data_IF_191285423733
#
_entry.id   IF_191285423733
#
_cell.length_a   1.000
_cell.length_b   1.000
_cell.length_c   1.000
_cell.angle_alpha   90.00
_cell.angle_beta   90.00
_cell.angle_gamma   90.00
#
_symmetry.space_group_name_H-M   'P 1'
#
loop_
_entity.id
_entity.type
_entity.pdbx_description
1 polymer ?
#
# COMPACT_ATOMS: atom_id res chain seq x y z
N UNK A 1 -20.15 -28.32 -12.56
CA UNK A 1 -20.17 -26.87 -11.63
C UNK A 1 -18.90 -26.37 -10.91
N UNK A 2 -18.62 -25.11 -11.31
CA UNK A 2 -17.50 -24.64 -11.06
C UNK A 2 -17.69 -24.86 -8.90
N UNK A 3 -16.27 -25.23 -8.93
CA UNK A 3 -16.19 -25.60 -7.32
C UNK A 3 -15.97 -23.98 -6.63
N UNK A 4 -16.69 -23.98 -5.56
CA UNK A 4 -16.47 -22.90 -4.44
C UNK A 4 -15.00 -22.45 -3.91
N UNK A 5 -14.14 -23.47 -4.08
CA UNK A 5 -12.57 -23.19 -3.76
C UNK A 5 -11.93 -22.92 -4.62
N UNK A 6 -12.50 -23.15 -6.00
CA UNK A 6 -11.64 -23.05 -7.40
C UNK A 6 -10.53 -21.88 -7.38
N UNK A 7 -11.48 -20.43 -6.89
CA UNK A 7 -10.87 -18.89 -7.23
C UNK A 7 -9.65 -19.19 -5.84
N UNK A 8 -9.86 -19.68 -4.82
CA UNK A 8 -9.00 -19.86 -3.44
C UNK A 8 -7.71 -20.58 -3.86
N UNK A 9 -7.74 -21.71 -5.16
CA UNK A 9 -6.92 -22.35 -4.59
C UNK A 9 -6.23 -22.22 -5.92
N UNK A 10 -6.56 -21.36 -7.06
CA UNK A 10 -6.23 -20.70 -8.47
C UNK A 10 -5.07 -19.52 -7.67
N UNK A 11 -5.51 -19.05 -6.46
CA UNK A 11 -4.84 -17.31 -6.05
C UNK A 11 -3.79 -17.99 -5.45
N UNK A 12 -3.75 -18.99 -4.32
CA UNK A 12 -3.13 -19.83 -3.60
C UNK A 12 -2.18 -19.05 -2.31
N UNK A 13 -2.69 -17.66 -2.40
CA UNK A 13 -1.84 -16.85 -1.45
C UNK A 13 -2.86 -16.32 -0.52
N UNK A 14 -1.93 -16.52 0.77
CA UNK A 14 -2.42 -16.52 1.95
C UNK A 14 -2.59 -15.06 2.04
N UNK A 15 -3.50 -14.42 3.02
CA UNK A 15 -3.09 -13.13 3.09
C UNK A 15 -2.04 -12.91 3.77
N UNK A 16 -1.72 -13.83 5.10
CA UNK A 16 -0.55 -13.19 6.07
C UNK A 16 0.80 -13.10 5.36
N UNK A 17 1.01 -14.08 4.45
CA UNK A 17 2.09 -14.10 3.34
C UNK A 17 1.81 -12.90 2.98
N UNK A 18 0.66 -12.67 1.96
CA UNK A 18 0.68 -11.59 1.03
C UNK A 18 1.36 -9.89 2.09
N UNK A 19 0.70 -9.70 3.14
CA UNK A 19 1.16 -9.13 4.08
C UNK A 19 2.72 -8.68 4.93
N UNK A 20 3.29 -9.76 4.97
CA UNK A 20 4.41 -10.03 5.23
C UNK A 20 5.19 -9.51 4.31
N UNK A 21 5.01 -10.29 3.01
CA UNK A 21 5.76 -9.74 1.84
C UNK A 21 5.74 -8.55 1.35
N UNK A 22 4.61 -7.87 1.51
CA UNK A 22 4.45 -6.48 1.45
C UNK A 22 5.38 -5.43 2.53
N UNK A 23 5.66 -6.37 3.61
CA UNK A 23 6.73 -5.22 5.10
C UNK A 23 7.91 -5.93 4.36
N UNK A 24 8.02 -6.96 3.70
CA UNK A 24 9.66 -6.95 3.19
C UNK A 24 10.07 -6.07 1.99
N UNK A 25 9.28 -6.06 1.09
CA UNK A 25 9.43 -5.44 -0.18
C UNK A 25 8.95 -3.90 -0.07
N UNK A 26 8.91 -3.70 1.25
CA UNK A 26 8.34 -2.16 1.24
C UNK A 26 7.33 -1.58 0.17
N UNK A 27 6.13 -2.54 0.04
CA UNK A 27 5.08 -2.15 -0.84
C UNK A 27 4.87 -2.48 -2.39
N UNK A 28 6.14 -3.17 -2.50
CA UNK A 28 6.15 -3.67 -3.98
C UNK A 28 5.61 -4.99 -4.06
N UNK A 29 5.65 -5.92 -3.38
CA UNK A 29 5.03 -7.30 -3.36
C UNK A 29 3.47 -7.39 -3.83
N UNK A 30 2.39 -6.35 -2.99
CA UNK A 30 1.13 -6.03 -4.13
C UNK A 30 0.91 -6.13 -5.43
N UNK A 31 1.44 -5.19 -6.11
CA UNK A 31 2.23 -5.05 -7.46
C UNK A 31 2.27 -6.11 -8.05
N UNK A 32 3.02 -6.65 -7.72
CA UNK A 32 3.63 -7.78 -8.56
C UNK A 32 2.34 -9.03 -8.03
N UNK A 33 2.08 -9.03 -7.24
CA UNK A 33 0.76 -9.62 -6.77
C UNK A 33 -0.85 -9.52 -7.56
N UNK A 34 -0.77 -8.12 -7.53
CA UNK A 34 -1.86 -7.73 -8.58
C UNK A 34 -1.95 -8.12 -10.45
N UNK A 35 -0.55 -7.70 -10.68
CA UNK A 35 0.11 -8.29 -12.18
C UNK A 35 -0.27 -9.95 -12.53
N UNK A 36 0.40 -10.38 -11.24
CA UNK A 36 0.11 -11.82 -11.46
C UNK A 36 -1.11 -12.77 -11.66
N UNK A 37 -1.90 -12.07 -10.44
CA UNK A 37 -3.31 -12.67 -10.16
C UNK A 37 -4.70 -12.23 -10.99
N UNK A 38 -4.10 -11.48 -11.50
CA UNK A 38 -4.93 -10.21 -12.03
C UNK A 38 -6.03 -10.83 -13.03
N UNK A 39 -5.10 -11.44 -14.08
CA UNK A 39 -5.65 -12.64 -15.56
C UNK A 39 -6.17 -13.63 -14.77
N UNK A 40 -5.84 -14.09 -13.80
CA UNK A 40 -6.32 -15.41 -12.62
C UNK A 40 -7.69 -15.17 -12.50
N UNK A 41 -8.13 -13.93 -12.03
CA UNK A 41 -9.24 -13.67 -11.11
C UNK A 41 -9.70 -13.49 -12.13
N UNK A 42 -9.97 -12.44 -13.16
CA UNK A 42 -10.61 -12.64 -14.69
C UNK A 42 -10.90 -13.83 -15.44
N UNK A 43 -10.13 -14.71 -15.46
CA UNK A 43 -10.69 -15.71 -16.32
C UNK A 43 -11.55 -16.61 -15.27
N UNK A 44 -11.72 -16.29 -13.74
CA UNK A 44 -12.45 -17.55 -13.39
C UNK A 44 -14.21 -16.49 -12.61
N UNK A 45 -14.05 -15.66 -12.94
CA UNK A 45 -15.07 -14.24 -12.48
C UNK A 45 -15.34 -14.43 -13.68
N UNK A 46 -15.03 -14.71 -14.78
CA UNK A 46 -15.09 -13.77 -16.48
C UNK A 46 -15.64 -12.81 -16.53
N UNK A 47 -14.93 -11.91 -15.45
CA UNK A 47 -15.83 -10.67 -15.34
C UNK A 47 -14.41 -9.66 -15.20
N UNK A 48 -14.11 -8.98 -16.25
CA UNK A 48 -12.50 -7.88 -16.99
C UNK A 48 -12.94 -7.05 -14.97
N UNK A 49 -11.78 -6.83 -14.84
CA UNK A 49 -11.76 -6.18 -13.15
C UNK A 49 -10.28 -4.66 -13.88
N UNK A 50 -9.52 -5.16 -14.60
CA UNK A 50 -8.35 -3.78 -15.36
C UNK A 50 -7.67 -4.30 -16.07
N UNK A 51 -7.25 -3.29 -16.70
CA UNK A 51 -6.12 -3.85 -18.01
C UNK A 51 -4.32 -3.60 -17.46
N UNK A 52 -3.92 -4.45 -18.51
CA UNK A 52 -2.11 -4.13 -17.97
C UNK A 52 -1.67 -2.81 -17.40
N UNK A 53 -2.23 -1.76 -18.72
CA UNK A 53 -2.03 -0.34 -18.23
C UNK A 53 -2.29 0.18 -17.07
N UNK A 54 -2.76 -0.01 -16.70
CA UNK A 54 -3.64 -0.05 -15.36
C UNK A 54 -2.78 0.04 -14.17
N UNK A 55 -2.23 -1.55 -14.27
CA UNK A 55 -1.23 -2.04 -13.11
C UNK A 55 0.35 -1.06 -13.64
N UNK A 56 0.52 -0.79 -14.66
CA UNK A 56 1.80 -0.03 -14.93
C UNK A 56 1.60 1.18 -14.66
N UNK A 57 0.97 2.08 -14.40
CA UNK A 57 0.37 3.44 -13.71
C UNK A 57 0.34 3.55 -12.53
N UNK A 58 -0.21 2.25 -11.53
CA UNK A 58 -0.30 2.07 -10.51
C UNK A 58 1.65 1.84 -9.69
N UNK A 59 2.17 1.25 -10.80
CA UNK A 59 3.63 0.64 -10.41
C UNK A 59 4.58 2.00 -10.84
N UNK A 60 4.35 2.91 -11.46
CA UNK A 60 4.93 4.02 -12.22
C UNK A 60 4.66 4.91 -10.57
N UNK A 61 3.11 5.38 -10.27
CA UNK A 61 3.09 6.38 -9.05
C UNK A 61 4.02 5.52 -7.82
N UNK A 62 3.67 4.29 -7.84
CA UNK A 62 4.26 3.64 -6.28
C UNK A 62 5.98 3.95 -6.80
N UNK A 63 6.34 3.90 -7.65
CA UNK A 63 7.80 3.76 -7.94
C UNK A 63 8.37 5.07 -7.85
N UNK A 64 7.66 6.04 -8.58
CA UNK A 64 8.28 7.65 -8.34
C UNK A 64 8.01 8.12 -7.02
N UNK A 65 6.72 7.93 -6.50
CA UNK A 65 6.71 8.39 -5.51
C UNK A 65 7.47 7.91 -4.32
N UNK A 66 7.75 6.82 -4.21
CA UNK A 66 9.28 6.24 -3.55
C UNK A 66 10.42 6.61 -3.65
N UNK A 67 10.60 6.83 -5.34
CA UNK A 67 11.86 6.79 -5.86
C UNK A 67 12.84 8.96 -5.39
N UNK A 68 11.14 9.46 -5.59
CA UNK A 68 11.01 11.03 -5.41
C UNK A 68 11.21 11.80 -3.90
N UNK A 69 10.85 10.82 -2.51
CA UNK A 69 10.85 11.10 -1.75
C UNK A 69 11.77 11.30 -0.70
N UNK A 70 12.05 12.28 0.23
CA UNK A 70 13.49 12.42 0.98
C UNK A 70 14.63 13.02 -0.34
N UNK A 71 13.80 13.39 -1.11
CA UNK A 71 15.46 14.48 -2.40
C UNK A 71 15.58 15.15 -1.63
N UNK A 72 15.64 16.21 -0.73
CA UNK A 72 15.61 17.64 0.04
C UNK A 72 15.23 18.62 -0.60
N UNK A 73 14.68 18.23 -1.94
CA UNK A 73 14.41 19.61 -2.59
C UNK A 73 12.30 19.79 -2.35
N UNK A 74 12.02 20.60 -1.95
CA UNK A 74 10.74 20.62 -1.60
C UNK A 74 9.36 20.67 -2.67
N UNK A 75 9.82 20.90 -4.11
CA UNK A 75 9.28 20.87 -5.23
C UNK A 75 9.15 19.13 -5.50
N UNK A 76 10.24 18.67 -5.47
CA UNK A 76 10.60 17.01 -5.78
C UNK A 76 9.83 16.46 -4.66
N UNK A 77 9.61 16.81 -3.40
CA UNK A 77 8.87 15.89 -2.71
C UNK A 77 7.64 15.92 -2.31
N UNK A 78 7.38 17.46 -2.58
CA UNK A 78 5.39 17.53 -3.36
C UNK A 78 4.84 16.60 -4.10
N UNK A 79 5.68 16.82 -5.52
CA UNK A 79 5.79 15.50 -7.05
C UNK A 79 5.39 14.49 -6.06
N UNK A 80 6.64 13.53 -5.35
CA UNK A 80 6.61 12.23 -4.64
C UNK A 80 5.62 12.21 -4.19
N UNK A 81 4.77 13.07 -3.03
CA UNK A 81 3.19 13.15 -2.25
C UNK A 81 1.97 12.75 -3.07
N UNK A 82 2.45 13.74 -4.41
CA UNK A 82 1.06 13.40 -5.41
C UNK A 82 1.20 12.04 -6.00
N UNK A 83 2.70 11.67 -6.48
CA UNK A 83 2.57 10.07 -7.23
C UNK A 83 2.03 9.01 -6.13
N UNK A 84 2.22 9.24 -5.03
CA UNK A 84 2.04 8.31 -3.35
C UNK A 84 0.52 8.22 -3.57
N UNK A 85 -0.03 9.44 -3.19
CA UNK A 85 -1.65 9.60 -3.31
C UNK A 85 -2.36 9.03 -4.46
N UNK A 86 -1.32 9.45 -5.27
CA UNK A 86 -2.05 8.58 -6.66
C UNK A 86 -2.57 6.73 -6.99
N UNK A 87 -1.32 6.34 -6.14
CA UNK A 87 -0.99 5.02 -5.99
C UNK A 87 -2.12 4.75 -4.94
N UNK A 88 -2.29 5.17 -4.11
CA UNK A 88 -3.60 4.68 -2.81
C UNK A 88 -4.79 4.58 -3.89
N UNK A 89 -5.24 6.00 -4.34
CA UNK A 89 -6.23 6.14 -5.47
C UNK A 89 -6.28 5.19 -5.90
N UNK A 90 -5.40 4.55 -6.76
CA UNK A 90 -4.86 3.85 -8.03
C UNK A 90 -5.79 2.15 -6.87
N UNK A 91 -5.40 1.65 -6.33
CA UNK A 91 -5.06 0.95 -5.41
C UNK A 91 -6.83 0.64 -4.68
N UNK A 92 -6.92 1.69 -4.34
CA UNK A 92 -8.54 1.75 -4.13
C UNK A 92 -9.71 1.51 -4.72
N UNK A 93 -9.25 2.38 -5.94
CA UNK A 93 -10.32 1.92 -7.40
C UNK A 93 -9.99 0.55 -7.54
N UNK A 94 -9.08 -0.33 -7.69
CA UNK A 94 -8.95 -1.39 -7.94
C UNK A 94 -9.96 -2.62 -7.17
N UNK A 95 -9.44 -1.80 -5.28
CA UNK A 95 -10.28 -2.95 -4.74
C UNK A 95 -12.17 -2.79 -4.52
N UNK A 96 -12.38 -1.73 -5.09
CA UNK A 96 -13.99 -1.33 -5.08
C UNK A 96 -14.42 -2.23 -6.58
N UNK A 97 -13.55 -1.99 -7.43
CA UNK A 97 -13.79 -3.15 -8.84
C UNK A 97 -13.74 -4.51 -7.99
N UNK A 98 -12.67 -4.95 -7.91
CA UNK A 98 -12.59 -6.25 -7.31
C UNK A 98 -13.62 -6.90 -6.55
N UNK A 99 -14.00 -6.04 -5.19
CA UNK A 99 -15.34 -6.19 -4.60
C UNK A 99 -16.18 -6.51 -5.76
N UNK A 100 -17.10 -5.35 -6.40
CA UNK A 100 -17.86 -5.66 -7.11
C UNK A 100 -17.87 -7.00 -7.92
N UNK A 101 -16.85 -7.34 -8.91
CA UNK A 101 -16.65 -8.63 -9.33
C UNK A 101 -16.40 -10.12 -8.41
N UNK A 102 -16.30 -9.93 -7.18
CA UNK A 102 -16.51 -10.94 -6.26
C UNK A 102 -17.61 -11.08 -5.87
N UNK A 103 -18.07 -10.05 -5.66
CA UNK A 103 -20.21 -9.86 -5.14
C UNK A 103 -20.78 -10.72 -6.16
N UNK A 104 -20.44 -10.49 -7.72
CA UNK A 104 -21.77 -11.14 -8.40
C UNK A 104 -21.37 -12.28 -8.90
N UNK A 105 -19.52 -12.83 -8.90
CA UNK A 105 -19.44 -14.01 -8.95
C UNK A 105 -19.61 -15.47 -8.00
N UNK A 106 -19.84 -14.83 -6.59
CA UNK A 106 -20.53 -15.30 -5.69
C UNK A 106 -21.85 -15.23 -5.62
N UNK A 107 -22.84 -14.35 -6.10
CA UNK A 107 -24.30 -14.84 -6.49
C UNK A 107 -24.36 -15.27 -7.45
N UNK A 108 -23.39 -14.98 -8.73
CA UNK A 108 -24.28 -15.57 -10.00
C UNK A 108 -24.09 -17.45 -9.84
N UNK A 109 -22.64 -17.60 -9.37
CA UNK A 109 -22.33 -18.47 -9.73
C UNK A 109 -22.46 -19.95 -8.53
N UNK A 110 -22.47 -19.29 -7.45
CA UNK A 110 -22.83 -20.03 -6.04
C UNK A 110 -24.34 -20.08 -5.30
N UNK A 111 -24.84 -18.72 -5.78
CA UNK A 111 -25.74 -18.30 -5.21
C UNK A 111 -26.18 -17.85 -3.94
N UNK A 112 -24.62 -17.46 -3.65
CA UNK A 112 -24.15 -16.68 -2.17
C UNK A 112 -24.55 -15.44 -2.24
N UNK A 113 -24.87 -14.71 -1.44
CA UNK A 113 -25.18 -12.93 -0.37
C UNK A 113 -24.24 -13.14 0.05
N UNK A 114 -22.61 -12.59 -1.15
CA UNK A 114 -21.49 -12.04 -0.19
C UNK A 114 -21.53 -10.86 0.33
N UNK A 115 -22.00 -10.72 1.23
CA UNK A 115 -21.43 -8.47 1.93
C UNK A 115 -20.44 -8.52 2.14
N UNK A 116 -19.33 -7.90 1.78
CA UNK A 116 -18.58 -7.20 1.83
C UNK A 116 -18.47 -5.66 2.13
N UNK A 117 -17.23 -5.58 3.53
CA UNK A 117 -18.10 -3.88 3.67
C UNK A 117 -16.88 -3.27 3.13
N UNK A 118 -17.79 -1.93 2.96
CA UNK A 118 -16.94 -1.01 1.78
C UNK A 118 -15.69 -0.23 3.01
N UNK A 119 -15.71 -0.19 3.99
CA UNK A 119 -14.79 0.54 4.62
C UNK A 119 -13.68 -0.46 5.27
N UNK A 120 -13.69 -1.53 5.07
CA UNK A 120 -12.06 -2.53 5.46
C UNK A 120 -12.21 -2.53 3.92
N UNK A 121 -12.94 -2.57 2.55
CA UNK A 121 -12.19 -2.32 1.40
C UNK A 121 -11.61 -1.20 1.39
N UNK A 122 -11.95 0.01 1.50
CA UNK A 122 -11.06 1.00 1.72
C UNK A 122 -9.70 0.91 2.24
N UNK A 123 -10.20 0.66 3.87
CA UNK A 123 -8.61 0.74 4.95
C UNK A 123 -7.64 -0.48 3.94
N UNK A 124 -8.08 -1.87 3.50
CA UNK A 124 -7.16 -2.78 3.34
C UNK A 124 -6.92 -2.65 2.16
N UNK A 125 -7.80 -2.65 1.32
CA UNK A 125 -7.47 -2.32 0.13
C UNK A 125 -7.33 -4.08 -0.65
N UNK A 126 -6.05 -4.53 -1.25
CA UNK A 126 -5.62 -5.37 -1.80
C UNK A 126 -5.76 -6.71 -0.64
N UNK A 127 -5.41 -6.11 0.95
CA UNK A 127 -5.12 -7.50 1.87
C UNK A 127 -6.99 -8.05 1.83
N UNK A 128 -7.80 -6.90 2.03
CA UNK A 128 -9.00 -7.29 1.83
C UNK A 128 -9.78 -8.40 0.91
N UNK A 129 -9.52 -7.88 0.01
CA UNK A 129 -10.10 -8.71 -1.14
C UNK A 129 -9.77 -9.82 -1.57
N UNK A 130 -7.84 -10.19 -1.31
CA UNK A 130 -7.12 -11.13 -1.22
C UNK A 130 -8.00 -12.40 -0.08
N UNK A 131 -8.22 -11.65 1.30
CA UNK A 131 -8.90 -12.45 2.47
C UNK A 131 -9.89 -12.73 1.92
N UNK A 132 -11.19 -12.12 1.40
CA UNK A 132 -12.36 -12.17 1.16
C UNK A 132 -12.37 -13.41 0.19
N UNK A 133 -11.58 -13.27 -0.85
CA UNK A 133 -11.41 -14.41 -1.81
C UNK A 133 -10.74 -15.82 -0.83
N UNK A 134 -9.93 -15.56 0.00
CA UNK A 134 -9.55 -16.97 0.63
C UNK A 134 -10.89 -16.99 1.41
N UNK A 135 -11.71 -16.66 2.05
CA UNK A 135 -12.85 -17.00 2.75
C UNK A 135 -13.71 -17.40 2.21
N UNK A 136 -14.01 -17.31 0.53
CA UNK A 136 -15.38 -17.71 -0.05
C UNK A 136 -15.96 -18.92 0.21
N UNK A 137 -15.34 -20.33 0.30
CA UNK A 137 -15.86 -21.62 0.89
C UNK A 137 -16.25 -21.34 2.15
N UNK A 138 -15.63 -20.55 2.89
CA UNK A 138 -16.34 -20.23 4.29
C UNK A 138 -17.77 -19.73 4.52
N UNK A 139 -17.67 -19.05 3.48
CA UNK A 139 -18.53 -17.68 3.79
C UNK A 139 -20.14 -18.51 2.96
N UNK A 140 -19.58 -19.69 2.18
CA UNK A 140 -21.06 -20.41 1.61
C UNK A 140 -21.25 -21.50 2.86
N UNK A 141 -20.53 -21.94 3.68
CA UNK A 141 -20.56 -23.44 4.42
C UNK A 141 -21.58 -22.78 5.36
N UNK A 142 -21.57 -21.42 5.81
CA UNK A 142 -22.09 -20.26 7.14
C UNK A 142 -23.21 -19.99 6.52
N UNK A 143 -23.47 -20.07 5.07
CA UNK A 143 -24.71 -19.68 4.59
C UNK A 143 -25.74 -21.12 4.77
N UNK A 144 -25.00 -22.25 4.08
CA UNK A 144 -25.34 -23.48 4.15
C UNK A 144 -26.13 -24.05 5.13
N UNK A 145 -25.40 -23.53 6.37
CA UNK A 145 -25.55 -23.99 7.84
C UNK A 145 -26.73 -23.19 8.00
N UNK A 146 -26.84 -21.83 7.38
CA UNK A 146 -28.20 -20.82 7.96
C UNK A 146 -29.78 -21.17 7.31
N UNK A 147 -29.09 -21.71 5.78
CA UNK A 147 -30.89 -21.50 5.01
C UNK A 147 -31.34 -23.08 5.58
N UNK A 148 -30.43 -23.97 6.21
CA UNK A 148 -31.10 -25.68 6.56
C UNK A 148 -30.47 -26.07 5.45
N UNK A 149 -29.73 -26.08 4.93
CA UNK A 149 -29.68 -27.12 3.55
C UNK A 149 -28.47 -27.94 3.95
N UNK A 150 -28.59 -28.91 4.73
CA UNK A 150 -27.62 -29.77 5.30
C UNK A 150 -26.87 -30.59 4.46
N UNK A 151 -26.07 -30.42 3.44
CA UNK A 151 -24.77 -31.29 2.70
C UNK A 151 -24.05 -31.69 4.09
N UNK A 152 -23.50 -32.63 3.88
CA UNK A 152 -22.63 -33.18 5.81
C UNK A 152 -21.38 -32.76 5.17
N UNK A 153 -21.32 -31.82 6.62
CA UNK A 153 -20.20 -32.05 6.87
C UNK A 153 -19.07 -33.09 6.98
N UNK A 154 -17.40 -33.04 6.88
CA UNK A 154 -16.67 -33.68 7.41
C UNK A 154 -16.28 -32.53 8.33
N UNK A 155 -16.86 -33.25 9.82
CA UNK A 155 -15.60 -32.68 11.25
C UNK A 155 -14.74 -32.84 10.55
N UNK A 156 -13.87 -31.81 10.81
CA UNK A 156 -12.05 -32.37 11.28
C UNK A 156 -11.57 -30.47 11.41
N UNK A 157 -11.67 -30.24 12.71
CA UNK A 157 -10.78 -30.16 13.59
C UNK A 157 -10.79 -28.15 13.89
N UNK A 158 -10.58 -27.49 14.96
CA UNK A 158 -10.20 -26.34 15.02
C UNK A 158 -9.34 -25.72 14.78
N UNK A 159 -9.14 -24.56 13.84
CA UNK A 159 -7.22 -23.85 13.83
C UNK A 159 -8.30 -22.38 14.77
N UNK A 160 -8.26 -22.72 15.34
CA UNK A 160 -7.74 -21.41 16.80
C UNK A 160 -8.53 -19.96 16.20
N UNK A 161 -9.31 -19.56 17.00
CA UNK A 161 -9.22 -18.24 17.19
C UNK A 161 -8.40 -17.59 18.15
N UNK A 162 -7.47 -16.62 18.04
CA UNK A 162 -7.69 -15.29 18.70
C UNK A 162 -7.80 -14.49 18.25
N UNK A 163 -8.80 -13.38 18.87
CA UNK A 163 -9.08 -12.03 19.25
C UNK A 163 -9.21 -10.82 18.10
N UNK A 164 -10.94 -11.03 18.26
CA UNK A 164 -11.05 -9.11 17.63
C UNK A 164 -10.04 -8.28 18.72
N UNK A 165 -9.19 -7.49 17.61
CA UNK A 165 -8.19 -6.48 18.03
C UNK A 165 -9.43 -5.34 18.54
N UNK A 166 -9.70 -5.08 19.63
CA UNK A 166 -10.45 -3.66 19.65
C UNK A 166 -9.45 -2.63 19.86
N UNK A 167 -9.87 -2.40 18.24
CA UNK A 167 -9.51 -0.85 18.17
C UNK A 167 -10.32 0.47 18.88
N UNK A 168 -9.94 0.25 19.74
CA UNK A 168 -10.73 1.84 20.74
C UNK A 168 -8.96 3.02 20.52
N UNK A 169 -9.60 3.63 19.50
CA UNK A 169 -9.11 4.64 19.42
C UNK A 169 -9.92 6.06 20.44
N UNK A 170 -9.24 6.52 21.92
CA UNK A 170 -9.43 7.43 22.14
C UNK A 170 -9.21 8.59 20.99
N UNK A 171 -10.31 9.38 20.94
CA UNK A 171 -10.11 10.61 19.91
C UNK A 171 -10.19 11.34 21.13
N UNK A 172 -8.89 12.13 21.20
CA UNK A 172 -8.89 13.62 21.89
C UNK A 172 -8.14 14.06 21.56
N UNK A 173 -8.15 15.30 21.24
CA UNK A 173 -7.55 16.39 20.20
C UNK A 173 -7.52 17.24 22.06
N UNK A 174 -6.92 18.00 22.39
CA UNK A 174 -7.17 19.20 22.91
C UNK A 174 -6.37 20.58 22.21
N UNK A 175 -7.36 21.27 21.62
CA UNK A 175 -6.88 22.58 20.82
C UNK A 175 -6.84 23.39 22.39
N UNK A 176 -5.52 23.78 22.99
CA UNK A 176 -5.11 25.21 23.66
C UNK A 176 -3.45 25.56 23.37
N UNK A 177 -3.34 26.81 22.77
CA UNK A 177 -2.12 27.40 22.57
C UNK A 177 -2.26 27.50 24.53
N UNK A 178 -1.19 28.13 25.34
CA UNK A 178 -0.61 29.46 25.63
C UNK A 178 0.50 29.87 25.71
N UNK A 179 0.15 31.62 24.98
CA UNK A 179 1.36 32.30 24.86
C UNK A 179 1.40 32.31 26.50
N UNK A 180 3.00 32.52 26.86
CA UNK A 180 3.82 32.88 27.89
C UNK A 180 5.44 32.97 27.76
N UNK A 181 5.99 33.94 27.34
CA UNK A 181 7.31 33.59 28.11
C UNK A 181 7.34 34.00 29.38
N UNK A 182 8.69 34.09 30.08
CA UNK A 182 9.48 34.90 30.57
C UNK A 182 10.87 34.71 30.63
N UNK A 183 11.43 36.00 30.39
CA UNK A 183 12.79 36.39 30.60
C UNK A 183 13.80 35.94 31.64
N UNK A 184 15.06 36.16 31.06
CA UNK A 184 15.98 36.28 31.85
C UNK A 184 17.47 35.31 32.23
N UNK A 185 17.98 34.61 32.15
CA UNK A 185 19.65 35.14 31.29
C UNK A 185 20.37 34.71 32.76
N UNK A 186 21.84 35.17 32.83
CA UNK A 186 22.88 34.68 31.91
C UNK A 186 24.13 33.89 32.37
N UNK A 187 25.15 33.50 31.54
CA UNK A 187 26.59 34.10 32.03
C UNK A 187 27.28 32.77 31.50
N UNK A 188 28.48 33.73 30.37
CA UNK A 188 30.22 33.12 30.36
C UNK A 188 30.20 31.59 30.16
N UNK A 189 30.87 31.53 28.25
CA UNK A 189 32.47 32.39 27.95
C UNK A 189 32.66 31.51 26.82
N UNK A 190 33.21 32.55 25.49
CA UNK A 190 33.68 31.58 24.31
C UNK A 190 34.89 30.78 24.09
N UNK A 191 34.98 29.83 23.19
CA UNK A 191 36.54 29.63 22.72
C UNK A 191 36.41 29.39 21.36
N UNK A 192 37.24 30.45 20.89
CA UNK A 192 37.58 30.27 19.18
C UNK A 192 38.17 29.46 18.58
N UNK A 193 37.93 29.20 17.26
CA UNK A 193 38.93 28.45 16.20
C UNK A 193 38.25 29.68 14.85
N UNK A 194 39.50 30.19 14.05
CA UNK A 194 38.86 30.20 12.58
C UNK A 194 40.13 29.38 11.57
N UNK A 195 39.21 28.77 11.13
CA UNK A 195 39.71 27.62 10.30
C UNK A 195 40.30 29.09 8.89
N UNK A 196 41.48 28.97 8.41
CA UNK A 196 42.22 29.48 7.27
C UNK A 196 41.74 28.92 6.25
N UNK A 197 41.27 29.89 5.02
CA UNK A 197 41.52 29.65 3.55
C UNK A 197 42.11 30.70 3.05
N UNK A 198 43.55 31.06 2.47
CA UNK A 198 43.80 31.74 1.15
C UNK A 198 43.80 31.36 0.29
N UNK A 199 42.69 31.80 -0.69
CA UNK A 199 42.55 30.77 -2.24
C UNK A 199 43.74 31.62 -3.09
N UNK A 200 43.90 30.20 -3.44
CA UNK A 200 45.27 30.67 -4.54
C UNK A 200 44.57 31.20 -5.55
N UNK A 201 45.48 32.49 -6.36
CA UNK A 201 45.26 32.12 -7.85
C UNK A 201 46.85 32.69 -8.48
N UNK A 202 47.43 32.05 -9.48
CA UNK A 202 48.54 32.35 -10.19
C UNK A 202 48.16 32.40 -11.11
N UNK A 203 47.47 33.97 -12.29
CA UNK A 203 47.15 33.42 -13.22
C UNK A 203 48.46 33.78 -14.77
N UNK A 204 48.55 32.44 -15.38
CA UNK A 204 49.45 32.34 -16.29
C UNK A 204 49.51 32.64 -17.61
N UNK A 205 49.90 34.02 -17.60
CA UNK A 205 50.26 34.35 -19.21
C UNK A 205 52.12 34.87 -19.42
N UNK A 206 52.88 33.70 -20.09
CA UNK A 206 53.51 34.51 -20.77
C UNK A 206 53.60 35.07 -22.27
N UNK A 207 53.19 36.21 -22.86
CA UNK A 207 52.85 36.78 -24.06
C UNK A 207 54.74 36.94 -24.92
N UNK A 208 55.59 36.25 -25.19
CA UNK A 208 56.78 36.15 -26.25
C UNK A 208 56.61 37.33 -26.74
N UNK A 209 57.89 38.20 -27.18
CA UNK A 209 58.29 39.26 -28.13
C UNK A 209 59.29 39.73 -27.67
N UNK A 210 60.23 39.83 -28.33
CA UNK A 210 61.73 40.28 -28.31
C UNK A 210 61.74 41.65 -29.26
N UNK A 211 62.76 42.60 -28.84
CA UNK A 211 62.92 43.50 -29.89
C UNK A 211 64.24 44.56 -28.85
N UNK A 212 65.73 43.84 -29.52
CA UNK A 212 66.65 45.37 -29.86
C UNK A 212 66.57 46.35 -28.87
N UNK A 213 67.56 46.50 -28.19
CA UNK A 213 68.69 47.34 -28.59
C UNK A 213 69.96 46.66 -27.57
#
# INVERSE_FOLDING_TARGET
MPNITELKDAISTKTVNLFLLTMATAGIYPILWLYRNGPVIESITKNKIFDSVFIIWLAVCAGLGGALAGSGEEALDIIAGLFSIGAIVLYVVWAFKAKTVLQEYALNEHKIDLRMNGFYTFLFTVYYINYCMNDLPEAKRKQEILTGNKAAAPAAAPAAAPAAAPAAAPAAAPAAAPAAAPAAAPAAAPAAAPAAAPAAAPAAAPAAAPAEE
#
